data_IF_316068222665
#
_entry.id   IF_316068222665
#
_cell.length_a   1.000
_cell.length_b   1.000
_cell.length_c   1.000
_cell.angle_alpha   90.00
_cell.angle_beta   90.00
_cell.angle_gamma   90.00
#
_symmetry.space_group_name_H-M   'P 1'
#
loop_
_entity.id
_entity.type
_entity.pdbx_description
1 polymer ?
#
# COMPACT_ATOMS: atom_id res chain seq x y z
N UNK A 1 -18.18 -14.13 -23.73
CA UNK A 1 -17.03 -13.66 -22.72
C UNK A 1 -17.51 -12.78 -21.52
N UNK A 2 -18.22 -12.66 -20.82
CA UNK A 2 -18.44 -12.32 -19.27
C UNK A 2 -18.19 -13.39 -18.78
N UNK A 3 -17.48 -12.97 -17.52
CA UNK A 3 -17.88 -12.13 -16.15
C UNK A 3 -16.65 -12.71 -15.05
N UNK A 4 -15.70 -11.18 -15.34
CA UNK A 4 -14.99 -11.05 -14.25
C UNK A 4 -16.05 -10.37 -12.88
N UNK A 5 -17.22 -10.00 -12.92
CA UNK A 5 -17.74 -9.32 -11.90
C UNK A 5 -18.74 -10.60 -11.05
N UNK A 6 -18.42 -12.15 -11.59
CA UNK A 6 -18.70 -13.12 -10.50
C UNK A 6 -18.47 -13.52 -9.61
N UNK A 7 -17.19 -13.17 -9.31
CA UNK A 7 -16.07 -13.60 -7.69
C UNK A 7 -16.24 -12.89 -7.26
N UNK A 8 -16.16 -11.27 -7.38
CA UNK A 8 -16.36 -10.34 -6.67
C UNK A 8 -17.47 -9.71 -6.01
N UNK A 9 -18.55 -10.76 -6.54
CA UNK A 9 -20.00 -10.70 -5.49
C UNK A 9 -20.30 -11.35 -4.12
N UNK A 10 -19.15 -12.54 -5.08
CA UNK A 10 -19.61 -13.89 -3.73
C UNK A 10 -18.95 -13.69 -2.42
N UNK A 11 -18.22 -12.92 -2.00
CA UNK A 11 -17.84 -12.23 -0.76
C UNK A 11 -18.70 -11.59 0.01
N UNK A 12 -19.45 -10.49 -0.75
CA UNK A 12 -20.27 -9.74 -0.53
C UNK A 12 -22.06 -10.42 0.10
N UNK A 13 -22.14 -11.27 -0.70
CA UNK A 13 -23.78 -12.33 -0.63
C UNK A 13 -23.79 -13.10 0.84
N UNK A 14 -22.53 -12.82 1.41
CA UNK A 14 -22.31 -14.44 2.78
C UNK A 14 -22.24 -13.57 3.82
N UNK A 15 -22.30 -12.12 3.73
CA UNK A 15 -22.11 -11.71 4.44
C UNK A 15 -23.90 -11.27 5.58
N UNK A 16 -24.59 -10.85 4.15
CA UNK A 16 -25.97 -10.12 4.18
C UNK A 16 -26.56 -11.41 4.26
N UNK A 17 -26.46 -12.53 4.85
CA UNK A 17 -27.93 -13.44 5.07
C UNK A 17 -27.60 -14.34 6.21
N UNK A 18 -27.98 -13.92 7.34
CA UNK A 18 -27.92 -14.41 8.60
C UNK A 18 -28.02 -13.80 10.00
N UNK A 19 -29.75 -13.29 10.14
CA UNK A 19 -30.80 -12.75 10.93
C UNK A 19 -31.54 -13.85 10.88
N UNK A 20 -31.88 -14.80 11.95
CA UNK A 20 -32.84 -15.94 11.80
C UNK A 20 -32.43 -16.89 12.17
N UNK A 21 -32.27 -17.16 13.88
CA UNK A 21 -32.86 -17.75 14.82
C UNK A 21 -33.77 -19.20 14.82
N UNK A 22 -33.48 -20.25 15.09
CA UNK A 22 -33.57 -21.08 16.25
C UNK A 22 -32.85 -22.68 16.07
N UNK A 23 -32.61 -23.04 17.25
CA UNK A 23 -32.42 -24.31 17.51
C UNK A 23 -33.53 -25.62 17.45
N UNK A 24 -33.30 -26.55 16.64
CA UNK A 24 -33.99 -27.65 16.67
C UNK A 24 -33.22 -29.11 16.49
N UNK A 25 -32.91 -29.25 17.73
CA UNK A 25 -32.54 -31.07 17.68
C UNK A 25 -32.59 -32.04 16.97
N UNK A 26 -31.27 -33.02 16.90
CA UNK A 26 -30.77 -34.34 16.76
C UNK A 26 -31.21 -34.95 15.27
N UNK A 27 -30.29 -36.50 15.28
CA UNK A 27 -29.39 -36.41 15.82
C UNK A 27 -28.34 -37.62 14.42
N UNK A 28 -28.19 -38.59 14.89
CA UNK A 28 -27.11 -39.15 13.57
C UNK A 28 -26.27 -38.99 12.74
N UNK A 29 -24.92 -39.79 12.49
CA UNK A 29 -24.51 -41.36 13.01
C UNK A 29 -23.55 -41.23 11.54
N UNK A 30 -22.40 -42.19 12.60
CA UNK A 30 -21.03 -42.62 11.98
C UNK A 30 -20.53 -42.41 10.55
N UNK A 31 -19.24 -42.43 10.70
CA UNK A 31 -17.80 -42.86 10.51
C UNK A 31 -17.59 -42.88 8.93
N UNK A 32 -16.74 -43.52 8.25
CA UNK A 32 -15.28 -42.69 8.39
C UNK A 32 -14.27 -42.73 7.07
N UNK A 33 -13.15 -42.19 7.03
CA UNK A 33 -12.12 -42.36 6.66
C UNK A 33 -12.13 -41.48 4.88
N UNK A 34 -11.16 -40.29 5.06
CA UNK A 34 -10.11 -40.97 3.70
C UNK A 34 -9.19 -40.16 4.27
N UNK A 35 -7.99 -40.37 4.67
CA UNK A 35 -7.13 -39.44 4.82
C UNK A 35 -6.11 -38.93 3.53
N UNK A 36 -5.85 -37.38 3.53
CA UNK A 36 -4.72 -37.04 2.53
C UNK A 36 -4.06 -35.76 3.13
N UNK A 37 -2.86 -36.49 3.77
CA UNK A 37 -1.63 -35.80 4.12
C UNK A 37 -2.00 -34.02 4.05
N UNK A 38 -2.36 -33.40 5.06
CA UNK A 38 -2.47 -32.13 5.15
C UNK A 38 -0.98 -31.76 5.71
N UNK A 39 -0.07 -31.27 4.77
CA UNK A 39 1.25 -30.42 4.65
C UNK A 39 0.87 -29.38 5.34
N UNK A 40 1.04 -29.33 6.89
CA UNK A 40 0.82 -28.20 7.68
C UNK A 40 1.77 -27.40 7.00
N UNK A 41 1.35 -26.07 6.36
CA UNK A 41 2.17 -25.41 5.82
C UNK A 41 1.72 -23.91 6.96
N UNK A 42 2.74 -24.14 8.24
CA UNK A 42 2.54 -23.00 8.90
C UNK A 42 1.70 -21.71 8.78
N UNK A 43 0.31 -21.55 9.15
CA UNK A 43 -0.02 -20.32 8.92
C UNK A 43 0.45 -19.30 10.24
N UNK A 44 1.22 -18.63 9.56
CA UNK A 44 1.02 -17.17 9.75
C UNK A 44 -0.14 -16.63 9.95
N UNK A 45 0.33 -15.49 11.12
CA UNK A 45 -1.27 -14.92 11.15
C UNK A 45 -1.13 -13.51 10.36
N UNK A 46 -1.87 -14.15 9.84
CA UNK A 46 -2.17 -12.56 8.64
C UNK A 46 -1.70 -11.34 9.68
N UNK A 47 -0.76 -10.63 9.86
CA UNK A 47 -0.12 -9.28 10.41
C UNK A 47 -1.22 -8.40 9.67
N UNK A 48 -2.67 -8.12 10.40
CA UNK A 48 -3.34 -7.25 10.16
C UNK A 48 -2.82 -5.97 10.41
N UNK A 49 -1.85 -5.53 9.72
CA UNK A 49 -1.29 -3.81 9.93
C UNK A 49 -2.71 -3.06 10.01
N UNK A 50 -2.92 -2.47 11.10
CA UNK A 50 -4.14 -1.72 11.78
C UNK A 50 -4.42 -0.93 10.87
N UNK A 51 -5.57 -0.68 10.88
CA UNK A 51 -5.83 0.16 9.45
C UNK A 51 -5.77 1.82 10.30
N UNK A 52 -4.03 2.46 9.99
CA UNK A 52 -3.72 3.50 10.67
C UNK A 52 -4.69 4.80 9.66
N UNK A 53 -4.62 5.93 10.72
CA UNK A 53 -5.03 7.07 9.76
C UNK A 53 -3.85 7.15 8.86
N UNK A 54 -3.83 7.75 7.82
CA UNK A 54 -3.36 8.55 6.56
C UNK A 54 -2.35 9.38 7.21
N UNK A 55 -1.17 9.54 7.24
CA UNK A 55 -0.90 10.82 7.81
C UNK A 55 0.66 11.34 6.61
N UNK A 56 -0.07 12.73 6.61
CA UNK A 56 1.25 13.68 5.72
C UNK A 56 2.20 14.05 6.15
N UNK A 57 3.50 13.29 5.29
CA UNK A 57 4.50 13.18 5.76
C UNK A 57 4.68 14.72 6.46
N UNK A 58 5.39 15.56 7.36
CA UNK A 58 5.63 16.79 7.62
C UNK A 58 7.48 16.96 7.36
N UNK A 59 7.68 17.95 6.49
CA UNK A 59 8.92 17.85 6.16
C UNK A 59 9.82 18.75 7.64
N UNK A 60 9.06 19.44 8.27
CA UNK A 60 9.76 20.40 9.10
C UNK A 60 10.13 19.52 10.60
N UNK A 61 9.12 18.70 11.01
CA UNK A 61 9.47 17.80 12.09
C UNK A 61 10.89 16.92 11.52
N UNK A 62 11.23 16.41 10.26
CA UNK A 62 12.23 15.78 10.22
C UNK A 62 13.52 16.92 9.81
N UNK A 63 12.91 18.09 9.66
CA UNK A 63 14.42 18.94 9.76
C UNK A 63 14.91 19.42 8.28
N UNK A 64 13.95 18.74 7.64
CA UNK A 64 14.33 18.94 5.66
C UNK A 64 13.65 20.01 5.33
N UNK A 65 14.48 21.12 4.71
CA UNK A 65 13.99 22.43 3.80
C UNK A 65 13.52 21.94 2.57
N UNK A 66 12.95 21.85 1.97
CA UNK A 66 12.24 21.91 0.23
C UNK A 66 12.72 23.35 -0.24
N UNK A 67 13.76 23.47 -1.10
CA UNK A 67 14.69 24.47 -2.09
C UNK A 67 14.11 24.33 -3.38
N UNK A 68 12.71 25.22 -3.98
CA UNK A 68 12.47 25.11 -5.32
C UNK A 68 13.36 25.23 -6.54
N UNK A 69 14.13 26.38 -5.86
CA UNK A 69 15.62 26.83 -6.81
C UNK A 69 16.58 25.61 -7.00
N UNK A 70 16.69 25.36 -6.22
CA UNK A 70 18.10 24.00 -6.66
C UNK A 70 17.49 22.51 -6.74
N UNK A 71 16.20 22.45 -7.08
CA UNK A 71 16.24 21.32 -7.29
C UNK A 71 16.20 20.76 -8.62
N UNK A 72 16.18 21.45 -9.72
CA UNK A 72 17.13 20.94 -11.08
C UNK A 72 18.47 20.47 -10.58
N UNK A 73 19.38 21.29 -9.77
CA UNK A 73 20.39 21.04 -9.90
C UNK A 73 21.06 19.66 -9.30
N UNK A 74 22.24 19.05 -9.79
CA UNK A 74 23.01 17.89 -9.14
C UNK A 74 23.35 17.90 -7.67
N UNK A 75 23.84 18.98 -6.82
CA UNK A 75 24.47 19.38 -6.09
C UNK A 75 23.04 19.46 -5.10
N UNK A 76 21.68 19.83 -5.15
CA UNK A 76 20.64 19.17 -4.45
C UNK A 76 20.11 17.50 -4.63
N UNK A 77 20.56 16.82 -5.24
CA UNK A 77 20.15 15.06 -5.41
C UNK A 77 20.32 14.57 -4.22
N UNK A 78 20.89 14.82 -3.76
CA UNK A 78 21.22 14.02 -1.87
C UNK A 78 19.94 14.89 -1.44
N UNK A 79 19.79 16.03 -0.99
CA UNK A 79 18.23 16.84 -0.22
C UNK A 79 17.42 15.78 -1.18
N UNK A 80 16.99 15.74 -2.08
CA UNK A 80 15.65 15.40 -2.83
C UNK A 80 15.63 13.79 -2.39
N UNK A 81 17.00 13.06 -2.05
CA UNK A 81 16.47 11.39 -2.05
C UNK A 81 16.17 11.52 -0.43
N UNK A 82 16.37 12.61 0.81
CA UNK A 82 16.43 12.85 1.88
C UNK A 82 14.62 13.03 1.99
N UNK A 83 14.66 13.66 1.62
CA UNK A 83 12.74 13.99 1.23
C UNK A 83 12.21 12.97 0.84
N UNK A 84 12.62 12.26 -0.26
CA UNK A 84 11.83 11.36 -0.90
C UNK A 84 11.64 9.77 0.09
N UNK A 85 12.98 9.43 1.10
CA UNK A 85 13.11 8.99 1.77
C UNK A 85 11.65 8.96 3.07
N UNK A 86 11.49 10.45 3.44
CA UNK A 86 10.61 10.60 4.65
C UNK A 86 9.10 10.48 4.06
N UNK A 87 9.21 10.60 2.83
CA UNK A 87 7.93 10.74 2.05
C UNK A 87 7.17 9.18 2.12
N UNK A 88 8.35 8.28 1.87
CA UNK A 88 7.96 6.85 1.40
C UNK A 88 7.88 6.10 2.75
N UNK A 89 8.67 6.51 4.09
CA UNK A 89 8.68 5.99 5.37
C UNK A 89 7.54 6.59 5.94
N UNK A 90 7.00 7.58 6.03
CA UNK A 90 5.86 7.94 6.44
C UNK A 90 4.55 7.96 5.61
N UNK A 91 4.40 7.77 4.58
CA UNK A 91 3.17 7.83 3.75
C UNK A 91 2.63 6.17 3.00
N UNK A 92 3.56 5.47 2.96
CA UNK A 92 3.92 4.46 1.76
C UNK A 92 3.13 3.31 2.35
N UNK A 93 2.22 2.50 1.24
CA UNK A 93 2.95 2.80 -0.01
C UNK A 93 2.23 3.72 -0.88
N UNK A 94 2.88 4.82 -1.61
CA UNK A 94 2.58 4.92 -2.81
C UNK A 94 2.94 5.07 -4.08
N UNK A 95 1.85 5.48 -4.90
CA UNK A 95 2.49 5.58 -6.01
C UNK A 95 2.99 6.91 -6.94
N UNK A 96 4.21 6.62 -7.63
CA UNK A 96 5.31 7.46 -8.04
C UNK A 96 4.35 8.39 -8.13
N UNK A 97 3.66 8.96 -9.31
CA UNK A 97 2.77 9.85 -9.59
C UNK A 97 2.58 11.04 -7.94
N UNK A 98 1.92 10.47 -7.11
CA UNK A 98 1.26 10.89 -5.96
C UNK A 98 2.84 11.31 -5.38
N UNK A 99 3.41 10.53 -5.37
CA UNK A 99 5.18 10.83 -4.73
C UNK A 99 5.50 12.27 -5.18
N UNK A 100 5.52 12.56 -6.36
CA UNK A 100 6.19 13.03 -7.09
C UNK A 100 5.03 14.66 -6.98
N UNK A 101 4.00 14.38 -6.85
CA UNK A 101 3.08 15.54 -6.42
C UNK A 101 3.32 15.85 -5.29
N UNK A 102 3.65 15.28 -4.14
CA UNK A 102 3.88 15.59 -2.51
C UNK A 102 5.06 16.11 -2.83
N UNK A 103 6.15 15.82 -3.60
CA UNK A 103 7.38 16.37 -3.40
C UNK A 103 6.94 17.46 -4.59
N UNK A 104 6.36 18.29 -5.31
CA UNK A 104 5.99 19.25 -6.04
C UNK A 104 5.52 20.07 -5.15
N UNK A 105 5.11 19.83 -4.06
CA UNK A 105 3.54 20.50 -3.34
C UNK A 105 4.39 21.34 -2.59
N UNK A 106 5.44 20.53 -1.93
CA UNK A 106 6.16 20.76 -0.70
C UNK A 106 7.31 21.77 -1.29
N UNK A 107 7.58 21.56 -2.38
CA UNK A 107 9.12 22.68 -3.68
C UNK A 107 7.73 24.07 -3.58
N UNK A 108 6.24 24.41 -3.20
CA UNK A 108 5.71 25.37 -4.16
C UNK A 108 5.41 25.35 -5.14
N UNK A 109 5.92 24.16 -5.96
CA UNK A 109 5.69 23.87 -7.41
C UNK A 109 4.13 24.16 -8.07
N UNK A 110 3.70 24.33 -8.70
CA UNK A 110 2.32 24.41 -9.42
C UNK A 110 2.05 23.21 -10.23
N UNK A 111 2.84 22.68 -11.12
CA UNK A 111 2.55 21.46 -12.26
C UNK A 111 3.35 20.77 -11.73
N UNK A 112 2.70 19.40 -11.82
CA UNK A 112 3.89 17.97 -11.87
C UNK A 112 3.86 17.15 -13.03
N UNK A 113 4.75 17.81 -14.04
CA UNK A 113 5.08 17.17 -15.21
C UNK A 113 6.22 15.78 -15.03
N UNK A 114 5.94 15.22 -16.64
CA UNK A 114 6.93 13.89 -16.34
C UNK A 114 8.39 14.01 -15.78
N UNK A 115 8.72 15.48 -16.20
CA UNK A 115 9.98 15.64 -16.07
C UNK A 115 10.45 15.43 -14.48
N UNK A 116 9.53 16.16 -13.70
CA UNK A 116 9.38 15.82 -12.13
C UNK A 116 8.95 14.85 -11.67
N UNK A 117 7.70 13.96 -12.13
CA UNK A 117 8.04 12.47 -12.24
C UNK A 117 9.21 11.78 -11.69
N UNK A 118 9.75 11.94 -13.28
CA UNK A 118 10.83 11.13 -13.32
C UNK A 118 12.23 11.19 -12.64
N UNK A 119 11.98 12.58 -12.76
CA UNK A 119 13.51 12.69 -11.28
C UNK A 119 13.41 12.34 -10.24
N UNK A 120 12.18 12.89 -9.32
CA UNK A 120 11.71 11.76 -8.27
C UNK A 120 11.88 10.33 -8.34
N UNK A 121 11.07 9.78 -9.33
CA UNK A 121 10.92 8.44 -9.29
C UNK A 121 12.11 7.48 -9.28
N UNK A 122 13.14 8.52 -10.41
CA UNK A 122 14.71 7.69 -10.74
C UNK A 122 15.58 8.56 -8.84
N UNK A 123 15.33 9.14 -8.39
CA UNK A 123 15.97 9.76 -7.00
C UNK A 123 15.34 8.73 -6.03
N UNK A 124 14.60 7.79 -6.51
CA UNK A 124 14.07 6.69 -5.19
C UNK A 124 15.55 5.73 -4.50
N UNK A 125 15.69 5.69 -3.46
CA UNK A 125 16.79 4.76 -2.83
C UNK A 125 16.23 3.14 -2.95
N UNK A 126 16.98 2.59 -4.02
CA UNK A 126 17.08 0.89 -3.93
C UNK A 126 16.80 0.16 -2.91
N UNK A 127 16.51 0.70 -1.43
CA UNK A 127 16.46 0.11 -0.59
C UNK A 127 15.07 -0.20 0.04
N UNK A 128 14.30 0.90 -1.22
CA UNK A 128 12.79 0.77 -1.08
C UNK A 128 12.41 -0.14 -1.70
N UNK A 129 11.55 -1.01 -1.17
CA UNK A 129 10.73 -2.07 -1.96
C UNK A 129 10.04 -1.58 -3.45
N UNK A 130 9.75 -2.23 -4.83
CA UNK A 130 9.03 -1.37 -5.51
C UNK A 130 7.73 -2.66 -6.06
N UNK A 131 7.33 -2.54 -6.20
CA UNK A 131 6.37 -3.18 -7.18
C UNK A 131 5.48 -2.32 -8.35
N UNK A 132 4.71 -2.89 -9.01
CA UNK A 132 4.26 -2.39 -10.17
C UNK A 132 2.38 -2.98 -10.59
N UNK A 133 1.61 -1.79 -10.35
CA UNK A 133 0.21 -2.07 -10.43
C UNK A 133 -0.26 -1.07 -11.31
N UNK A 134 -1.03 -1.85 -12.74
CA UNK A 134 -1.73 -1.61 -13.33
C UNK A 134 -0.84 -0.41 -14.46
N UNK A 135 0.59 -0.61 -14.35
CA UNK A 135 1.81 0.20 -15.23
C UNK A 135 1.99 1.00 -14.23
N UNK A 136 1.60 1.92 -13.28
CA UNK A 136 1.93 2.59 -12.57
C UNK A 136 3.49 1.73 -11.46
N UNK A 137 4.24 2.46 -11.15
CA UNK A 137 4.84 2.07 -9.83
C UNK A 137 4.65 2.79 -8.44
N UNK A 138 4.51 1.50 -7.04
CA UNK A 138 4.28 1.90 -5.88
C UNK A 138 5.48 1.71 -5.25
N UNK A 139 5.76 2.31 -4.45
CA UNK A 139 6.87 2.79 -3.45
C UNK A 139 6.86 2.59 -1.82
N UNK A 140 7.09 1.34 -1.52
CA UNK A 140 7.06 0.85 -0.09
C UNK A 140 7.85 1.55 1.21
N UNK A 141 7.53 1.69 2.22
CA UNK A 141 8.20 1.82 3.05
C UNK A 141 9.12 0.42 3.24
N UNK A 142 10.73 1.14 3.99
CA UNK A 142 11.55 0.28 3.81
C UNK A 142 10.63 -1.29 5.00
N UNK A 143 11.57 -2.38 4.68
CA UNK A 143 10.74 -3.57 5.31
C UNK A 143 9.49 -4.02 5.14
N UNK A 144 8.47 -3.60 4.26
CA UNK A 144 7.20 -3.81 3.72
C UNK A 144 7.46 -5.01 2.64
N UNK A 145 5.97 -6.05 2.73
CA UNK A 145 6.36 -6.85 2.02
C UNK A 145 5.18 -6.31 0.94
N UNK A 146 5.68 -6.88 -0.79
CA UNK A 146 4.67 -5.81 -1.79
C UNK A 146 3.85 -6.67 -2.16
N UNK A 147 4.09 -8.04 -1.85
CA UNK A 147 3.07 -9.15 -2.20
C UNK A 147 1.42 -9.02 -1.78
N UNK A 148 1.23 -8.30 -0.51
CA UNK A 148 0.36 -8.25 -0.11
C UNK A 148 -0.65 -6.85 -0.16
N UNK A 149 -2.09 -7.11 -0.05
CA UNK A 149 -2.84 -5.85 -0.37
C UNK A 149 -3.06 -4.94 1.05
N UNK A 150 -2.23 -3.44 0.84
CA UNK A 150 -2.66 -3.20 2.26
C UNK A 150 -4.13 -2.52 2.66
N UNK A 151 -4.62 -2.53 3.64
CA UNK A 151 -5.98 -2.04 4.21
C UNK A 151 -6.22 -0.37 3.56
N UNK A 152 -7.28 -0.01 3.14
CA UNK A 152 -7.31 1.10 2.89
C UNK A 152 -7.20 2.23 4.44
N UNK A 153 -6.83 3.26 4.10
CA UNK A 153 -6.56 4.43 5.03
C UNK A 153 -7.48 5.41 4.92
N UNK A 154 -8.41 5.39 6.11
CA UNK A 154 -8.79 6.71 5.87
C UNK A 154 -7.76 8.31 6.35
N UNK A 155 -8.21 9.51 5.76
CA UNK A 155 -7.85 10.37 6.07
C UNK A 155 -7.86 11.09 7.38
N UNK A 156 -6.82 11.37 8.45
CA UNK A 156 -7.33 12.01 9.63
C UNK A 156 -8.20 13.18 9.49
#
# INVERSE_FOLDING_TARGET
>A
KRLYLDRICSVIDRIGASVGQKPAVQPFSSSPAISRDVKVATSQPPVIQMPGLYIVADFGVAGLTPDRDRFYEASYRPTLRRLIAHVIQTEGPLYGDILAIRIARAHGMERTGSTIQKMVTDAVDPRFPRSREEERDVFWPEGSATDRPVPFRVSA
#
